data_IF_996324886114
#
_entry.id   IF_996324886114
#
_cell.length_a   1.000
_cell.length_b   1.000
_cell.length_c   1.000
_cell.angle_alpha   90.00
_cell.angle_beta   90.00
_cell.angle_gamma   90.00
#
_symmetry.space_group_name_H-M   'P 1'
#
loop_
_entity.id
_entity.type
_entity.pdbx_description
1 polymer ?
#
# COMPACT_ATOMS: atom_id res chain seq x y z
N UNK A 1 6.47 -0.63 -11.26
CA UNK A 1 5.01 -1.23 -10.46
C UNK A 1 4.49 -1.99 -11.46
N UNK A 2 5.11 -3.10 -12.35
CA UNK A 2 4.35 -4.44 -13.29
C UNK A 2 4.45 -5.34 -11.97
N UNK A 3 5.50 -5.63 -10.82
CA UNK A 3 6.11 -6.65 -10.29
C UNK A 3 4.47 -6.69 -8.74
N UNK A 4 4.60 -5.17 -8.48
CA UNK A 4 4.30 -5.36 -7.28
C UNK A 4 2.82 -5.62 -7.05
N UNK A 5 1.71 -5.08 -7.96
CA UNK A 5 0.65 -5.43 -7.93
C UNK A 5 0.26 -7.14 -8.12
N UNK A 6 0.97 -8.04 -9.43
CA UNK A 6 0.01 -9.48 -9.43
C UNK A 6 1.03 -9.72 -7.97
N UNK A 7 2.15 -9.25 -7.44
CA UNK A 7 2.61 -10.03 -6.35
C UNK A 7 1.55 -10.24 -5.11
N UNK A 8 0.91 -8.59 -4.80
CA UNK A 8 -0.25 -8.37 -3.92
C UNK A 8 -0.96 -9.46 -3.96
N UNK A 9 -1.63 -9.21 -5.16
CA UNK A 9 -2.89 -10.07 -5.38
C UNK A 9 -2.67 -11.68 -5.45
N UNK A 10 -1.33 -12.09 -5.96
CA UNK A 10 -1.02 -13.86 -6.19
C UNK A 10 -0.87 -13.67 -4.18
N UNK A 11 -0.61 -13.16 -3.39
CA UNK A 11 -0.49 -13.27 -2.04
C UNK A 11 -1.86 -13.62 -1.50
N UNK A 12 -2.39 -12.01 -1.74
CA UNK A 12 -3.50 -12.20 -1.21
C UNK A 12 -4.59 -13.58 -1.64
N UNK A 13 -4.52 -14.10 -3.08
CA UNK A 13 -5.65 -15.09 -3.16
C UNK A 13 -4.82 -16.28 -2.31
N UNK A 14 -3.68 -16.55 -2.26
CA UNK A 14 -3.06 -17.78 -1.28
C UNK A 14 -3.09 -17.67 0.15
N UNK A 15 -3.65 -16.57 0.24
CA UNK A 15 -3.56 -16.13 2.29
C UNK A 15 -4.98 -16.52 2.20
N UNK A 16 -5.95 -16.63 1.48
CA UNK A 16 -7.40 -16.90 1.95
C UNK A 16 -8.21 -17.82 1.43
N UNK A 17 -8.99 -18.79 1.70
CA UNK A 17 -9.81 -20.19 1.18
C UNK A 17 -10.82 -19.26 -0.39
N UNK A 18 -11.10 -20.25 -1.00
CA UNK A 18 -11.53 -20.36 -2.42
C UNK A 18 -12.89 -19.66 -2.35
N UNK A 19 -13.56 -19.85 -1.48
CA UNK A 19 -15.12 -19.02 -1.23
C UNK A 19 -14.86 -17.35 -1.08
N UNK A 20 -13.87 -16.90 -0.34
CA UNK A 20 -13.44 -15.59 0.24
C UNK A 20 -12.81 -15.07 -1.07
N UNK A 21 -12.14 -15.30 -1.80
CA UNK A 21 -11.29 -14.77 -3.13
C UNK A 21 -11.67 -13.38 -3.08
N UNK A 22 -13.54 -13.53 -3.77
CA UNK A 22 -13.86 -12.35 -4.38
C UNK A 22 -14.25 -11.28 -2.95
N UNK A 23 -13.93 -11.37 -1.48
CA UNK A 23 -13.83 -10.33 -0.87
C UNK A 23 -12.39 -10.28 -0.74
N UNK A 24 -11.35 -11.01 -0.50
CA UNK A 24 -10.36 -10.33 -0.33
C UNK A 24 -9.53 -9.56 -1.88
N UNK A 25 -10.15 -9.67 -3.18
CA UNK A 25 -9.50 -9.24 -4.10
C UNK A 25 -10.39 -7.75 -4.05
N UNK A 26 -11.73 -8.08 -3.59
CA UNK A 26 -12.68 -6.48 -3.55
C UNK A 26 -12.51 -5.34 -2.41
N UNK A 27 -11.86 -5.75 -1.58
CA UNK A 27 -10.64 -4.88 -0.21
C UNK A 27 -9.42 -4.87 -0.72
N UNK A 28 -8.79 -5.57 -1.49
CA UNK A 28 -7.50 -4.91 -2.23
C UNK A 28 -7.84 -3.55 -3.36
N UNK A 29 -8.42 -3.82 -3.83
CA UNK A 29 -9.37 -2.90 -5.16
C UNK A 29 -10.20 -1.53 -4.42
N UNK A 30 -10.80 -1.78 -3.37
CA UNK A 30 -11.19 -0.56 -2.41
C UNK A 30 -9.89 0.19 -1.74
N UNK A 31 -8.94 -0.59 -1.34
CA UNK A 31 -7.98 0.18 -0.87
C UNK A 31 -7.28 0.36 -1.94
N UNK A 32 -6.61 0.66 -2.93
CA UNK A 32 -6.54 1.09 -3.41
C UNK A 32 -7.26 2.37 -4.34
N UNK A 33 -8.40 2.22 -4.41
CA UNK A 33 -9.22 3.44 -4.56
C UNK A 33 -9.56 4.07 -3.63
N UNK A 34 -9.48 3.85 -2.32
CA UNK A 34 -8.83 5.04 -1.23
C UNK A 34 -7.77 5.71 -1.25
N UNK A 35 -6.61 4.60 -1.87
CA UNK A 35 -4.74 5.54 -2.14
C UNK A 35 -4.97 6.41 -3.07
N UNK A 36 -5.99 6.03 -4.23
CA UNK A 36 -6.06 7.09 -5.31
C UNK A 36 -6.84 8.20 -4.99
N UNK A 37 -7.79 8.40 -3.96
CA UNK A 37 -8.81 9.54 -3.92
C UNK A 37 -7.80 10.38 -2.22
N UNK A 38 -7.32 9.60 -0.64
CA UNK A 38 -6.44 10.03 -0.39
C UNK A 38 -5.32 10.53 -0.60
N UNK A 39 -4.53 9.79 -1.63
CA UNK A 39 -2.95 10.30 -1.85
C UNK A 39 -2.15 11.51 -2.18
N UNK A 40 -3.21 11.98 -3.29
CA UNK A 40 -3.05 13.56 -3.71
C UNK A 40 -3.75 14.27 -2.39
N UNK A 41 -4.32 14.35 -1.37
CA UNK A 41 -5.50 15.06 -0.69
C UNK A 41 -3.75 15.29 0.32
N UNK A 42 -3.60 13.47 0.89
CA UNK A 42 -2.31 13.93 1.95
C UNK A 42 -1.12 14.79 1.52
N UNK A 43 -0.57 14.51 0.02
CA UNK A 43 0.19 14.66 -1.07
C UNK A 43 0.24 16.29 -0.89
N UNK A 44 -0.86 16.92 -1.26
CA UNK A 44 -0.95 17.94 -1.37
C UNK A 44 -0.83 19.08 -0.07
N UNK A 45 -1.44 18.67 1.33
CA UNK A 45 -1.26 18.89 2.00
C UNK A 45 0.41 19.07 2.78
N UNK A 46 1.14 17.79 2.56
CA UNK A 46 2.44 18.06 2.96
C UNK A 46 3.52 18.53 1.76
N UNK A 47 2.80 18.84 0.83
CA UNK A 47 3.79 19.75 0.01
C UNK A 47 3.43 20.77 0.04
N UNK A 48 2.57 21.80 0.85
CA UNK A 48 2.32 23.31 1.51
C UNK A 48 3.81 23.14 2.51
N UNK A 49 3.97 22.34 2.97
CA UNK A 49 5.30 22.59 3.79
C UNK A 49 6.73 22.38 3.62
N UNK A 50 6.87 21.75 2.52
CA UNK A 50 7.95 22.17 1.42
C UNK A 50 7.93 21.31 -0.17
N UNK A 51 8.59 21.91 -0.74
CA UNK A 51 8.51 20.39 -2.02
C UNK A 51 9.09 19.67 -1.65
N UNK A 52 10.17 18.72 -0.78
CA UNK A 52 10.72 18.03 -0.53
C UNK A 52 10.45 17.07 0.30
N UNK A 53 8.84 17.41 0.90
CA UNK A 53 8.35 16.59 2.00
C UNK A 53 7.42 15.42 1.63
N UNK A 54 6.69 15.77 0.79
CA UNK A 54 6.29 14.41 0.21
C UNK A 54 6.98 13.41 -0.03
N UNK A 55 8.07 13.20 -0.73
CA UNK A 55 9.05 12.41 -1.00
C UNK A 55 9.81 11.76 -0.12
N UNK A 56 10.12 12.86 1.23
CA UNK A 56 10.60 12.69 2.45
C UNK A 56 9.52 12.17 3.42
N UNK A 57 8.37 11.99 3.21
CA UNK A 57 7.44 11.34 3.69
C UNK A 57 7.24 9.81 3.23
N UNK A 58 7.03 9.36 1.89
CA UNK A 58 7.31 8.38 1.02
C UNK A 58 8.22 7.24 1.59
N UNK A 59 9.37 7.82 1.63
CA UNK A 59 10.49 6.70 1.79
C UNK A 59 10.61 6.96 3.45
N UNK A 60 10.02 7.25 4.32
CA UNK A 60 9.69 6.76 6.10
C UNK A 60 8.73 5.94 6.01
N UNK A 61 7.90 6.54 4.94
CA UNK A 61 6.83 5.11 5.28
C UNK A 61 7.21 3.82 4.41
N UNK A 62 8.11 3.67 3.30
CA UNK A 62 8.58 2.60 2.83
C UNK A 62 9.33 1.79 3.56
N UNK A 63 10.35 2.95 4.23
CA UNK A 63 11.27 2.10 5.48
C UNK A 63 10.89 1.75 6.43
N UNK A 64 9.54 2.32 6.96
CA UNK A 64 9.04 1.67 8.70
C UNK A 64 8.52 0.75 7.59
N UNK A 65 7.51 0.65 6.74
CA UNK A 65 6.90 -0.80 6.17
C UNK A 65 8.09 -2.26 6.10
N UNK A 66 9.32 -1.66 5.47
CA UNK A 66 10.26 -2.55 5.07
C UNK A 66 10.74 -3.29 6.67
N UNK A 67 11.20 -2.37 7.74
CA UNK A 67 11.60 -2.53 8.67
C UNK A 67 10.44 -3.60 9.37
N UNK A 68 8.85 -3.35 9.45
CA UNK A 68 7.93 -3.83 9.81
C UNK A 68 8.09 -5.20 9.63
N UNK A 69 8.10 -5.66 8.41
CA UNK A 69 8.47 -7.48 7.50
C UNK A 69 9.61 -7.30 7.98
N UNK A 70 10.62 -7.03 8.60
CA UNK A 70 11.84 -7.51 8.67
C UNK A 70 11.83 -8.20 10.60
N UNK A 71 10.90 -7.56 11.06
CA UNK A 71 10.75 -7.45 12.41
C UNK A 71 9.56 -8.93 12.66
N UNK A 72 8.73 -9.02 12.04
CA UNK A 72 7.89 -10.29 11.49
C UNK A 72 9.24 -11.48 11.33
N UNK A 73 8.94 -12.21 11.98
CA UNK A 73 9.60 -13.72 11.93
C UNK A 73 8.66 -14.07 11.62
N UNK A 74 8.89 -15.10 10.15
CA UNK A 74 8.11 -16.17 9.52
C UNK A 74 7.70 -17.23 10.71
#
# INVERSE_FOLDING_TARGET
MGWVYPSVSALAANAVEAHEQGVAAGTITAMQGLGVVLGPIAGTLVYSMSVSAPYLMVAALLLAVGLATTATKP
#
